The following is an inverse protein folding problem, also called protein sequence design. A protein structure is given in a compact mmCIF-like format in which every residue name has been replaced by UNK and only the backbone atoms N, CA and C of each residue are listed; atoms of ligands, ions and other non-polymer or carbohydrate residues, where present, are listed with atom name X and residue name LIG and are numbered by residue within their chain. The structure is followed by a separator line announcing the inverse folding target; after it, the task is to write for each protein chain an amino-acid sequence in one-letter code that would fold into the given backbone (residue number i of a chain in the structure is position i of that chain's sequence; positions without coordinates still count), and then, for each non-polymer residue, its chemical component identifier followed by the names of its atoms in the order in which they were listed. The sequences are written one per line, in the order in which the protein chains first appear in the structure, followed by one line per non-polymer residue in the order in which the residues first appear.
data_IF_403241744224
#
_entry.id   IF_403241744224
#
_cell.length_a   1.000
_cell.length_b   1.000
_cell.length_c   1.000
_cell.angle_alpha   90.00
_cell.angle_beta   90.00
_cell.angle_gamma   90.00
#
_symmetry.space_group_name_H-M   'P 1'
#
loop_
_entity.id
_entity.type
_entity.pdbx_description
1 polymer ?
#
# COMPACT_ATOMS: atom_id res chain seq x y z
N UNK A 1 -44.24 -1.52 4.22
CA UNK A 1 -42.56 -0.67 4.51
C UNK A 1 -43.27 0.76 4.20
N UNK A 2 -43.14 1.22 5.65
CA UNK A 2 -42.98 3.16 5.79
C UNK A 2 -42.14 4.14 4.68
N UNK A 3 -42.58 4.60 4.06
CA UNK A 3 -41.99 5.55 3.71
C UNK A 3 -40.86 6.00 4.18
N UNK A 4 -40.72 6.38 5.05
CA UNK A 4 -39.21 6.68 5.68
C UNK A 4 -37.88 5.79 5.26
N UNK A 5 -38.42 4.23 5.14
CA UNK A 5 -37.48 3.43 5.37
C UNK A 5 -36.95 3.45 3.89
N UNK A 6 -37.37 3.54 2.73
CA UNK A 6 -37.31 3.51 1.57
C UNK A 6 -36.02 4.86 1.34
N UNK A 7 -36.42 5.93 1.75
CA UNK A 7 -35.82 7.13 1.50
C UNK A 7 -34.64 7.16 2.04
N UNK A 8 -34.00 6.70 3.49
CA UNK A 8 -32.93 6.11 4.12
C UNK A 8 -32.08 5.28 3.69
N UNK A 9 -32.53 4.47 2.73
CA UNK A 9 -31.98 3.46 1.97
C UNK A 9 -31.55 4.09 0.66
N UNK A 10 -32.26 5.35 0.10
CA UNK A 10 -31.63 5.98 -1.20
C UNK A 10 -30.61 6.75 -0.62
N UNK A 11 -30.69 7.52 0.21
CA UNK A 11 -29.85 8.18 0.78
C UNK A 11 -28.84 7.98 1.12
N UNK A 12 -27.93 6.46 1.77
CA UNK A 12 -27.04 6.03 2.02
C UNK A 12 -26.52 5.71 0.99
N UNK A 13 -27.17 4.91 -0.21
CA UNK A 13 -26.62 4.54 -1.39
C UNK A 13 -25.95 5.53 -2.31
N UNK A 14 -26.56 7.26 -1.94
CA UNK A 14 -25.60 8.48 -3.19
C UNK A 14 -24.94 8.55 -2.13
N UNK A 15 -24.75 8.80 -0.55
CA UNK A 15 -23.62 8.90 0.09
C UNK A 15 -22.45 7.86 -0.12
N UNK A 16 -22.54 7.06 -0.23
CA UNK A 16 -21.63 5.84 -0.43
C UNK A 16 -20.86 6.11 -1.64
N UNK A 17 -21.98 5.92 -2.93
CA UNK A 17 -21.47 6.14 -4.37
C UNK A 17 -20.85 7.72 -4.58
N UNK A 18 -21.07 8.86 -3.97
CA UNK A 18 -20.33 9.87 -3.46
C UNK A 18 -19.06 9.64 -3.06
N UNK A 19 -18.51 9.35 -1.92
CA UNK A 19 -17.46 8.38 -1.25
C UNK A 19 -16.65 7.67 -2.34
N UNK A 20 -17.09 7.30 -3.06
CA UNK A 20 -16.49 6.19 -3.82
C UNK A 20 -16.35 6.87 -5.14
N UNK A 21 -16.69 7.91 -5.89
CA UNK A 21 -16.10 8.26 -6.96
C UNK A 21 -15.65 9.42 -6.53
N UNK A 22 -15.37 10.07 -5.37
CA UNK A 22 -14.09 11.15 -4.96
C UNK A 22 -12.85 10.04 -5.23
N UNK A 23 -13.04 8.86 -4.77
CA UNK A 23 -11.38 8.44 -4.64
C UNK A 23 -10.98 7.45 -5.94
N UNK A 24 -11.98 7.58 -7.01
CA UNK A 24 -11.07 6.76 -8.26
C UNK A 24 -11.40 7.88 -9.37
N UNK A 25 -11.04 9.11 -9.43
CA UNK A 25 -11.06 10.32 -10.23
C UNK A 25 -11.64 10.31 -11.43
N UNK A 26 -12.93 9.83 -11.39
CA UNK A 26 -14.34 9.81 -11.88
C UNK A 26 -15.34 10.72 -12.23
N UNK A 27 -14.84 12.16 -12.85
CA UNK A 27 -15.28 13.04 -12.69
C UNK A 27 -17.05 13.53 -13.35
N UNK A 28 -17.36 12.56 -14.43
CA UNK A 28 -18.59 12.46 -15.00
C UNK A 28 -19.45 11.13 -14.12
N UNK A 29 -18.70 10.72 -13.44
CA UNK A 29 -19.76 9.80 -11.97
C UNK A 29 -19.83 10.84 -11.09
N UNK A 30 -19.15 11.67 -10.86
CA UNK A 30 -19.52 12.67 -9.63
C UNK A 30 -20.32 13.70 -10.15
N UNK A 31 -20.31 14.18 -11.31
CA UNK A 31 -21.27 15.29 -11.95
C UNK A 31 -22.83 14.51 -12.07
N UNK A 32 -22.90 13.44 -12.21
CA UNK A 32 -24.40 12.83 -12.59
C UNK A 32 -24.89 12.36 -11.28
N UNK A 33 -24.39 11.93 -10.19
CA UNK A 33 -24.40 11.50 -8.73
C UNK A 33 -24.83 13.07 -8.08
N UNK A 34 -24.11 14.38 -7.97
CA UNK A 34 -24.27 15.80 -7.92
C UNK A 34 -25.82 16.05 -8.61
N UNK A 35 -26.16 15.74 -10.10
CA UNK A 35 -27.21 16.12 -9.97
C UNK A 35 -28.38 15.19 -9.51
N UNK A 36 -28.15 13.77 -9.08
CA UNK A 36 -29.53 13.14 -8.86
C UNK A 36 -29.28 13.32 -7.25
N UNK A 37 -28.53 13.71 -6.40
CA UNK A 37 -28.90 14.63 -4.99
C UNK A 37 -29.28 16.16 -5.30
N UNK A 38 -29.61 17.03 -6.17
CA UNK A 38 -30.19 18.40 -6.38
C UNK A 38 -31.54 17.78 -6.58
N UNK A 39 -32.16 17.08 -7.53
CA UNK A 39 -33.14 16.63 -7.61
C UNK A 39 -33.93 15.72 -6.39
N UNK A 40 -33.25 14.83 -5.57
CA UNK A 40 -33.98 14.37 -4.65
C UNK A 40 -33.60 15.22 -3.43
N UNK A 41 -33.17 16.97 -3.52
CA UNK A 41 -32.93 17.23 -2.31
C UNK A 41 -34.32 18.69 -2.68
N UNK A 42 -34.37 18.77 -4.03
CA UNK A 42 -35.81 19.75 -4.27
C UNK A 42 -37.24 18.56 -3.86
N UNK A 43 -37.15 17.58 -4.35
CA UNK A 43 -38.41 16.69 -4.23
C UNK A 43 -38.27 16.47 -2.71
N UNK A 44 -37.44 16.22 -1.99
CA UNK A 44 -37.82 16.22 -0.57
C UNK A 44 -36.99 17.51 0.00
N UNK A 45 -37.56 18.77 0.29
CA UNK A 45 -37.28 19.49 1.06
C UNK A 45 -36.52 19.63 2.04
N UNK A 46 -35.33 19.71 3.01
CA UNK A 46 -35.01 19.45 4.75
C UNK A 46 -35.92 19.87 5.29
N UNK A 47 -36.72 20.85 5.30
CA UNK A 47 -38.07 20.54 6.76
C UNK A 47 -38.55 19.27 6.77
N UNK A 48 -38.50 18.49 5.98
CA UNK A 48 -39.04 17.00 6.69
C UNK A 48 -37.80 16.30 7.00
N UNK A 49 -36.42 16.34 7.28
CA UNK A 49 -35.48 15.87 8.11
C UNK A 49 -35.21 16.85 9.26
N UNK A 50 -35.74 16.03 10.25
CA UNK A 50 -34.74 16.76 11.87
C UNK A 50 -33.30 16.97 11.62
N UNK A 51 -33.20 18.16 11.44
CA UNK A 51 -31.77 18.93 11.83
C UNK A 51 -30.61 18.25 11.29
N UNK A 52 -29.94 18.90 9.77
CA UNK A 52 -29.08 18.88 9.88
C UNK A 52 -27.29 18.28 10.79
N UNK A 53 -27.54 18.53 12.45
CA UNK A 53 -27.22 18.35 13.66
C UNK A 53 -26.83 16.40 13.26
N UNK A 54 -28.61 15.95 13.05
CA UNK A 54 -28.44 14.57 13.35
C UNK A 54 -27.91 13.69 12.57
N UNK A 55 -27.05 14.13 11.26
CA UNK A 55 -26.60 13.17 9.97
C UNK A 55 -25.06 13.94 10.58
N UNK A 56 -24.54 15.23 11.28
CA UNK A 56 -23.30 15.16 11.77
C UNK A 56 -23.18 14.59 13.02
N UNK A 57 -24.30 13.64 13.53
CA UNK A 57 -24.08 13.20 14.94
C UNK A 57 -23.81 11.74 14.76
N UNK A 58 -24.37 11.22 13.88
CA UNK A 58 -24.06 9.53 12.81
C UNK A 58 -22.76 9.63 12.42
N UNK A 59 -22.11 10.73 11.55
CA UNK A 59 -20.73 10.77 11.37
C UNK A 59 -19.77 10.98 12.43
N UNK A 60 -20.28 11.76 13.54
CA UNK A 60 -19.76 11.31 14.95
C UNK A 60 -19.73 10.32 15.52
N UNK A 61 -21.03 9.65 15.58
CA UNK A 61 -21.08 7.91 16.21
C UNK A 61 -20.74 7.04 15.69
N UNK A 62 -19.74 7.05 15.08
CA UNK A 62 -19.18 6.02 13.96
C UNK A 62 -17.76 6.35 14.40
N UNK A 63 -17.07 6.96 14.53
CA UNK A 63 -15.82 7.42 15.17
C UNK A 63 -15.56 7.40 16.78
N UNK A 64 -16.37 6.37 17.53
CA UNK A 64 -16.26 6.20 18.76
C UNK A 64 -16.11 4.52 18.95
N UNK A 65 -15.43 3.98 18.89
CA UNK A 65 -14.90 2.97 19.69
C UNK A 65 -13.61 2.52 18.93
N UNK A 66 -12.31 2.91 19.38
CA UNK A 66 -11.03 2.31 18.55
C UNK A 66 -10.30 3.49 18.09
N UNK A 67 -9.57 3.66 18.72
CA UNK A 67 -8.52 5.26 18.48
C UNK A 67 -7.95 5.31 17.23
N UNK A 68 -8.68 5.72 16.24
CA UNK A 68 -7.56 6.38 15.27
C UNK A 68 -7.30 7.64 15.29
N UNK A 69 -6.43 7.98 15.68
CA UNK A 69 -5.85 9.22 15.99
C UNK A 69 -5.40 9.28 14.34
N UNK A 70 -6.28 10.57 13.32
CA UNK A 70 -5.68 11.10 12.51
C UNK A 70 -4.61 11.64 12.80
N UNK A 71 -3.49 11.24 11.97
CA UNK A 71 -2.11 11.37 12.38
C UNK A 71 -2.09 13.28 11.93
N UNK A 72 -1.59 14.09 12.47
CA UNK A 72 -1.44 14.79 12.07
C UNK A 72 -0.50 15.52 11.35
N UNK A 73 -0.49 16.22 10.48
CA UNK A 73 0.40 16.68 9.16
C UNK A 73 1.91 16.28 9.38
N UNK A 74 2.33 16.79 10.50
CA UNK A 74 3.50 16.13 10.97
C UNK A 74 3.74 14.28 11.24
N UNK A 75 3.13 14.32 11.45
CA UNK A 75 3.13 12.38 11.93
C UNK A 75 2.57 11.60 10.92
N UNK A 76 2.16 11.92 9.67
CA UNK A 76 1.77 11.66 8.22
C UNK A 76 3.22 11.66 7.74
N UNK A 77 3.88 13.15 8.10
CA UNK A 77 5.26 13.51 7.66
C UNK A 77 5.98 11.94 8.35
N UNK A 78 5.88 11.34 9.48
CA UNK A 78 6.72 10.85 10.22
C UNK A 78 7.45 9.77 9.48
N UNK A 79 8.61 9.98 8.59
CA UNK A 79 9.65 9.31 8.16
C UNK A 79 9.17 8.32 6.65
N UNK A 80 8.67 9.41 5.31
CA UNK A 80 8.92 9.35 3.87
C UNK A 80 10.10 8.21 3.88
N UNK A 81 10.31 6.90 3.97
CA UNK A 81 11.42 6.52 3.68
C UNK A 81 12.40 7.13 2.61
N UNK A 82 13.46 7.70 2.24
CA UNK A 82 14.10 7.81 0.98
C UNK A 82 14.31 7.00 -0.02
N UNK A 83 13.88 7.45 -1.46
CA UNK A 83 13.75 6.35 -2.46
C UNK A 83 14.79 5.38 -2.42
N UNK A 84 16.01 5.57 -2.20
CA UNK A 84 17.41 4.58 -2.06
C UNK A 84 17.02 3.61 -1.13
N UNK A 85 15.88 3.76 -0.47
CA UNK A 85 15.91 2.85 0.84
C UNK A 85 14.16 2.24 0.75
N UNK A 86 13.64 2.85 -0.14
CA UNK A 86 11.94 2.63 -0.13
C UNK A 86 11.52 1.18 -2.13
N UNK A 87 12.62 1.81 -2.49
CA UNK A 87 12.43 0.97 -4.11
C UNK A 87 13.44 0.35 -4.63
N UNK A 88 14.54 0.42 -3.98
CA UNK A 88 15.60 -0.11 -4.76
C UNK A 88 15.50 -1.57 -3.65
N UNK A 89 15.88 -2.87 -3.96
CA UNK A 89 16.28 -4.13 -3.32
C UNK A 89 17.45 -4.33 -2.71
N UNK A 90 17.16 -4.02 -1.87
CA UNK A 90 17.89 -4.59 -0.42
C UNK A 90 19.11 -5.76 -0.58
N UNK A 91 17.36 -6.65 -0.39
CA UNK A 91 17.98 -8.33 -0.61
C UNK A 91 16.78 -8.83 -0.77
N UNK A 92 16.50 -10.39 -0.47
CA UNK A 92 15.59 -11.41 -1.27
C UNK A 92 15.43 -12.14 0.64
N UNK A 93 14.60 -12.73 0.83
CA UNK A 93 14.29 -13.26 1.75
C UNK A 93 13.07 -14.91 1.39
N UNK A 94 13.38 -15.90 1.78
CA UNK A 94 12.70 -17.30 1.70
C UNK A 94 11.91 -17.54 2.86
N UNK A 95 10.38 -17.38 2.89
CA UNK A 95 9.84 -18.28 3.92
C UNK A 95 9.86 -19.84 4.55
N UNK A 96 9.24 -19.88 4.77
CA UNK A 96 9.16 -21.27 5.10
C UNK A 96 8.49 -22.45 4.04
N UNK A 97 7.35 -21.68 3.31
CA UNK A 97 6.89 -22.22 2.33
C UNK A 97 7.94 -22.69 0.88
N UNK A 98 9.25 -21.59 0.61
CA UNK A 98 10.22 -21.56 -0.08
C UNK A 98 9.68 -20.72 -1.43
N UNK A 99 8.75 -19.67 -0.59
CA UNK A 99 9.00 -18.56 -1.76
C UNK A 99 10.09 -17.09 -1.32
N UNK A 100 9.78 -16.81 -2.24
CA UNK A 100 11.12 -15.22 -1.85
C UNK A 100 10.69 -14.31 -1.87
N UNK A 101 10.79 -13.34 -1.22
CA UNK A 101 10.33 -11.79 -1.43
C UNK A 101 11.78 -10.49 -1.37
N UNK A 102 11.17 -9.93 -2.08
CA UNK A 102 12.23 -8.86 -2.30
C UNK A 102 12.00 -7.81 -1.12
N UNK A 103 13.00 -7.52 -0.62
CA UNK A 103 12.96 -6.22 0.54
C UNK A 103 13.81 -5.38 0.19
N UNK A 104 13.69 -4.02 0.79
CA UNK A 104 14.26 -2.98 0.70
C UNK A 104 15.11 -2.47 2.04
N UNK A 105 15.61 -1.50 2.02
CA UNK A 105 16.72 -0.84 3.01
C UNK A 105 16.09 -1.13 4.73
N UNK A 106 15.01 -0.55 4.65
CA UNK A 106 14.15 -0.92 5.76
C UNK A 106 13.15 -2.21 6.16
N UNK A 107 13.84 -3.46 5.49
CA UNK A 107 13.04 -4.27 5.65
C UNK A 107 11.51 -4.56 5.17
N UNK A 108 11.37 -3.54 4.09
CA UNK A 108 9.53 -3.91 3.62
C UNK A 108 9.92 -4.61 2.24
N UNK A 109 8.93 -5.25 2.50
CA UNK A 109 8.41 -5.43 0.76
C UNK A 109 9.21 -4.21 -0.03
N UNK A 110 9.79 -4.43 -1.28
CA UNK A 110 10.29 -3.72 -2.15
C UNK A 110 8.79 -3.03 -3.02
N UNK A 111 8.82 -1.44 -2.46
CA UNK A 111 7.13 -0.51 -3.45
C UNK A 111 6.70 -0.25 -2.11
N UNK A 112 6.93 -1.01 -1.01
CA UNK A 112 5.88 -0.24 0.34
C UNK A 112 7.50 0.52 1.31
N UNK A 113 6.44 1.70 1.74
CA UNK A 113 6.78 2.91 2.30
C UNK A 113 6.35 2.74 3.42
N UNK A 114 6.47 2.26 4.33
CA UNK A 114 6.09 2.21 5.93
C UNK A 114 6.80 1.91 6.45
N UNK A 115 6.70 2.51 8.42
CA UNK A 115 7.58 2.27 9.52
C UNK A 115 6.60 1.42 9.98
N UNK A 116 5.38 0.36 9.92
CA UNK A 116 4.63 -0.87 10.47
C UNK A 116 5.43 -2.05 10.52
N UNK A 117 5.79 -2.86 11.31
CA UNK A 117 6.14 -3.94 10.74
C UNK A 117 5.20 -5.08 10.18
N UNK A 118 6.04 -5.80 9.45
CA UNK A 118 5.39 -6.60 8.08
C UNK A 118 5.81 -8.12 8.09
N UNK A 119 4.85 -8.84 8.37
CA UNK A 119 5.03 -10.43 7.39
C UNK A 119 5.01 -10.55 6.25
N UNK A 120 5.71 -10.77 5.80
CA UNK A 120 5.60 -10.87 4.00
C UNK A 120 4.74 -12.17 3.67
N UNK A 121 4.40 -12.69 4.47
CA UNK A 121 3.28 -14.04 4.13
C UNK A 121 1.81 -13.75 4.06
N UNK A 122 1.52 -12.11 4.66
CA UNK A 122 0.39 -11.82 4.61
C UNK A 122 -0.02 -10.57 3.39
N UNK A 123 1.23 -10.73 2.50
CA UNK A 123 1.26 -9.55 0.91
C UNK A 123 1.56 -10.63 -0.07
N UNK A 124 0.83 -10.17 -1.09
CA UNK A 124 1.19 -10.92 -2.58
C UNK A 124 2.34 -10.39 -3.09
N UNK A 125 3.44 -10.77 -2.33
CA UNK A 125 5.19 -10.01 -2.92
C UNK A 125 5.91 -11.34 -2.93
N UNK A 126 5.52 -12.78 -2.44
CA UNK A 126 6.04 -13.86 -2.54
C UNK A 126 6.65 -14.47 -3.84
N UNK A 127 7.61 -14.84 -4.02
CA UNK A 127 7.83 -15.48 -5.23
C UNK A 127 8.03 -17.02 -5.41
N UNK A 128 7.67 -18.15 -5.91
CA UNK A 128 8.63 -19.29 -6.48
C UNK A 128 9.22 -18.86 -7.54
N UNK A 129 10.87 -18.56 -7.71
CA UNK A 129 11.86 -18.13 -8.17
C UNK A 129 12.61 -19.34 -8.81
N UNK A 130 12.27 -19.74 -10.36
CA UNK A 130 13.19 -20.75 -11.06
C UNK A 130 14.71 -20.52 -11.59
N UNK A 131 15.80 -20.86 -11.77
CA UNK A 131 17.00 -20.58 -11.76
C UNK A 131 17.43 -19.99 -10.57
N UNK A 132 17.11 -19.83 -9.57
CA UNK A 132 17.91 -19.65 -8.01
C UNK A 132 18.63 -21.11 -7.61
N UNK A 133 19.76 -21.23 -8.24
CA UNK A 133 20.35 -22.15 -7.19
C UNK A 133 21.54 -21.84 -6.58
N UNK A 134 21.83 -23.01 -5.52
CA UNK A 134 23.44 -22.34 -4.47
C UNK A 134 24.48 -21.06 -5.85
N UNK A 135 24.55 -22.03 -6.89
CA UNK A 135 25.76 -20.94 -7.45
C UNK A 135 25.07 -19.82 -7.93
N UNK A 136 23.85 -19.52 -8.39
CA UNK A 136 23.20 -18.00 -8.77
C UNK A 136 23.02 -17.41 -7.15
N UNK A 137 22.41 -17.48 -6.33
CA UNK A 137 22.44 -17.57 -4.75
C UNK A 137 24.09 -17.16 -4.12
N UNK A 138 25.27 -17.29 -4.29
CA UNK A 138 26.47 -17.01 -3.71
C UNK A 138 26.49 -15.61 -4.71
N UNK A 139 26.36 -15.68 -6.06
CA UNK A 139 26.96 -14.76 -6.78
C UNK A 139 26.00 -13.35 -6.42
N UNK A 140 24.72 -13.77 -6.21
CA UNK A 140 23.61 -12.22 -5.59
C UNK A 140 24.06 -12.15 -4.57
N UNK A 141 24.20 -12.54 -3.27
CA UNK A 141 24.89 -12.48 -2.01
C UNK A 141 26.38 -11.27 -2.14
N UNK A 142 26.02 -9.99 -1.39
CA UNK A 142 27.28 -9.26 -1.73
C UNK A 142 28.44 -9.92 -0.18
N UNK A 143 28.27 -11.02 0.65
CA UNK A 143 28.59 -11.80 1.47
C UNK A 143 29.32 -12.78 0.78
N UNK A 144 28.68 -13.16 -0.16
CA UNK A 144 29.36 -14.58 -0.92
C UNK A 144 28.98 -15.55 -0.45
N UNK A 145 28.30 -15.76 0.63
CA UNK A 145 27.95 -16.95 1.34
C UNK A 145 26.33 -17.80 0.93
N UNK A 146 25.58 -16.90 0.20
CA UNK A 146 24.41 -17.44 -0.63
C UNK A 146 23.51 -18.57 -0.35
N UNK A 147 24.09 -19.33 0.53
CA UNK A 147 23.43 -20.91 1.65
C UNK A 147 22.07 -20.20 2.21
N UNK A 148 22.19 -18.92 3.15
CA UNK A 148 21.24 -18.57 3.87
C UNK A 148 19.62 -18.34 3.28
N UNK A 149 18.75 -18.30 4.13
CA UNK A 149 17.48 -17.67 3.74
C UNK A 149 17.19 -16.52 3.26
N UNK A 150 18.41 -16.10 3.49
CA UNK A 150 18.63 -13.81 3.29
C UNK A 150 19.46 -14.06 2.62
N UNK A 151 19.60 -13.28 1.55
CA UNK A 151 20.32 -12.97 0.70
C UNK A 151 20.51 -11.32 0.98
N UNK A 152 21.58 -10.79 0.47
CA UNK A 152 21.90 -9.19 0.40
C UNK A 152 22.35 -9.00 -0.52
N UNK A 153 21.75 -7.95 -1.32
CA UNK A 153 22.58 -7.36 -2.33
C UNK A 153 23.65 -6.49 -2.67
N UNK A 154 23.69 -5.75 -1.58
CA UNK A 154 24.66 -4.95 -0.50
C UNK A 154 24.46 -4.59 1.01
N UNK A 155 25.74 -4.22 1.55
CA UNK A 155 25.21 -3.74 3.09
C UNK A 155 26.39 -2.60 3.00
N UNK A 156 26.56 -2.18 4.13
CA UNK A 156 27.08 -0.13 4.72
C UNK A 156 27.90 -0.07 4.41
N UNK A 157 28.92 -1.08 3.48
CA UNK A 157 30.18 -0.68 3.34
C UNK A 157 30.17 -0.96 1.58
N UNK A 158 29.28 -1.49 0.82
CA UNK A 158 29.14 -1.21 -0.45
C UNK A 158 28.01 -0.63 -0.95
N UNK A 159 27.22 -0.09 -0.17
CA UNK A 159 26.08 0.65 -0.81
C UNK A 159 26.34 1.23 -2.50
N UNK A 160 25.46 1.22 -2.86
CA UNK A 160 25.53 1.67 -4.39
C UNK A 160 25.67 3.02 -4.42
N UNK A 161 25.49 3.87 -3.59
CA UNK A 161 25.51 5.48 -3.84
C UNK A 161 27.12 5.91 -3.30
N UNK A 162 28.20 4.65 -2.61
CA UNK A 162 29.91 5.09 -2.17
C UNK A 162 30.72 5.50 -3.22
N UNK A 163 30.30 4.87 -4.42
CA UNK A 163 31.37 4.41 -5.86
C UNK A 163 30.46 3.91 -6.63
N UNK A 164 30.96 4.65 -7.88
CA UNK A 164 31.04 3.70 -9.45
C UNK A 164 30.94 2.32 -9.41
N UNK A 165 31.93 1.73 -8.21
CA UNK A 165 32.60 0.19 -8.76
C UNK A 165 31.50 -0.33 -7.55
N UNK A 166 31.16 0.38 -6.65
CA UNK A 166 29.72 -0.17 -5.57
C UNK A 166 28.69 -0.17 -6.70
N UNK A 167 28.16 0.83 -6.84
CA UNK A 167 26.73 0.72 -8.42
C UNK A 167 27.28 -0.31 -9.13
N UNK A 168 28.37 -0.43 -9.73
CA UNK A 168 28.50 -1.25 -11.01
C UNK A 168 28.21 -2.76 -10.22
N UNK A 169 28.55 -3.27 -9.39
CA UNK A 169 28.68 -4.44 -8.52
C UNK A 169 27.00 -4.89 -8.12
N UNK A 170 26.05 -3.87 -7.92
CA UNK A 170 24.86 -3.80 -7.78
C UNK A 170 24.31 -3.59 -8.51
N UNK A 171 24.30 -3.19 -9.60
CA UNK A 171 23.87 -3.77 -10.94
C UNK A 171 24.19 -4.68 -11.26
N UNK A 172 25.03 -5.20 -11.15
CA UNK A 172 25.33 -7.17 -11.88
C UNK A 172 24.70 -7.68 -11.19
N UNK A 173 24.71 -7.45 -9.65
CA UNK A 173 23.46 -8.46 -9.20
C UNK A 173 21.51 -8.37 -9.77
N UNK A 174 21.41 -7.27 -10.01
CA UNK A 174 20.28 -6.80 -10.56
C UNK A 174 19.62 -7.49 -11.88
N UNK A 175 21.01 -7.40 -12.56
CA UNK A 175 20.75 -8.13 -13.82
C UNK A 175 20.70 -9.50 -13.59
N UNK A 176 21.45 -10.27 -12.96
CA UNK A 176 20.79 -11.80 -12.56
C UNK A 176 19.30 -11.97 -12.11
N UNK A 177 18.61 -10.88 -11.24
CA UNK A 177 17.74 -11.04 -11.00
C UNK A 177 16.84 -10.82 -12.22
N UNK A 178 17.00 -9.95 -12.73
CA UNK A 178 15.75 -9.71 -14.27
C UNK A 178 15.78 -10.91 -15.31
N UNK A 179 16.58 -11.74 -15.10
CA UNK A 179 16.50 -13.22 -15.21
C UNK A 179 16.34 -14.83 -15.18
N UNK A 180 15.88 -13.98 -13.58
CA UNK A 180 14.83 -15.00 -12.95
C UNK A 180 13.51 -15.36 -13.55
N UNK A 181 12.65 -16.51 -13.71
CA UNK A 181 11.73 -16.39 -14.32
C UNK A 181 10.66 -16.68 -12.54
N UNK A 182 9.15 -16.09 -12.81
CA UNK A 182 8.34 -16.87 -11.67
C UNK A 182 7.56 -18.54 -12.19
N UNK A 183 8.14 -19.31 -11.31
CA UNK A 183 7.35 -20.84 -11.63
C UNK A 183 6.56 -21.26 -11.86
#
# INVERSE_FOLDING_TARGET
MSASGALRRGYRVIVEWLFWAAHVDAPLAAQRALSGLSELLQRYPPASFLSLETHVAFTKLKYRKGTRHKPTPEATMKAIMDPMQAIFPYGMEMDDDGLWTFFNRSYKPVGMNTNEFIDYKDHPVRFKLKGLGPATRDKLDVRGKGTDRQIFFYDDATRPTISADTMKAYLKRLKIIMRLRVA
#
